data_IF_987461398024
#
_entry.id   IF_987461398024
#
_cell.length_a   1.000
_cell.length_b   1.000
_cell.length_c   1.000
_cell.angle_alpha   90.00
_cell.angle_beta   90.00
_cell.angle_gamma   90.00
#
_symmetry.space_group_name_H-M   'P 1'
#
loop_
_entity.id
_entity.type
_entity.pdbx_description
1 polymer ?
#
# COMPACT_ATOMS: atom_id res chain seq x y z
N UNK A 1 24.16 66.03 38.63
CA UNK A 1 23.81 66.26 36.71
C UNK A 1 22.50 65.61 36.73
N UNK A 2 21.42 66.33 36.62
CA UNK A 2 20.31 65.93 36.61
C UNK A 2 20.09 64.98 35.13
N UNK A 3 20.36 65.36 34.07
CA UNK A 3 20.52 65.30 32.51
C UNK A 3 20.89 63.53 32.59
N UNK A 4 22.28 63.51 33.22
CA UNK A 4 22.93 61.96 32.94
C UNK A 4 21.81 60.70 34.09
N UNK A 5 20.89 60.96 34.83
CA UNK A 5 20.56 60.68 35.58
C UNK A 5 19.03 60.27 35.07
N UNK A 6 18.33 61.20 34.23
CA UNK A 6 17.05 60.76 33.64
C UNK A 6 17.90 60.10 32.27
N UNK A 7 19.07 60.14 31.66
CA UNK A 7 19.46 58.87 30.67
C UNK A 7 19.43 57.99 31.07
N UNK A 8 20.16 57.67 32.46
CA UNK A 8 20.14 56.56 32.71
C UNK A 8 19.17 55.76 33.43
N UNK A 9 18.19 56.62 33.71
CA UNK A 9 16.67 56.02 34.25
C UNK A 9 15.99 55.66 32.66
N UNK A 10 15.95 56.07 31.71
CA UNK A 10 15.08 56.07 30.32
C UNK A 10 16.37 54.81 29.97
N UNK A 11 17.33 54.58 29.74
CA UNK A 11 18.18 53.32 29.64
C UNK A 11 17.81 52.19 30.05
N UNK A 12 17.89 52.28 31.38
CA UNK A 12 17.62 50.99 31.96
C UNK A 12 16.18 50.29 32.36
N UNK A 13 15.10 51.46 31.98
CA UNK A 13 13.92 51.41 31.90
C UNK A 13 13.83 50.52 30.76
N UNK A 14 14.28 50.74 29.52
CA UNK A 14 13.97 49.84 28.26
C UNK A 14 15.04 48.34 28.08
N UNK A 15 15.81 48.32 28.95
CA UNK A 15 16.76 47.24 29.28
C UNK A 15 15.95 46.48 30.26
N UNK A 16 15.22 46.77 30.98
CA UNK A 16 13.94 46.22 31.91
C UNK A 16 13.36 45.45 31.29
N UNK A 17 12.94 46.22 29.97
CA UNK A 17 11.42 46.38 29.61
C UNK A 17 11.75 44.87 28.30
N UNK A 18 13.25 44.81 27.39
CA UNK A 18 13.23 44.06 26.68
C UNK A 18 13.76 42.57 27.73
N UNK A 19 14.46 42.75 28.76
CA UNK A 19 14.73 41.34 29.50
C UNK A 19 13.69 40.77 30.07
N UNK A 20 11.96 41.50 30.50
CA UNK A 20 10.56 41.07 30.39
C UNK A 20 10.51 40.28 29.85
N UNK A 21 10.30 41.07 28.21
CA UNK A 21 10.03 40.37 27.23
C UNK A 21 10.64 38.81 26.95
N UNK A 22 12.15 39.62 26.99
CA UNK A 22 12.91 37.99 26.46
C UNK A 22 12.30 37.00 27.96
N UNK A 23 12.54 36.88 28.87
CA UNK A 23 11.76 35.71 30.08
C UNK A 23 10.14 35.59 29.82
N UNK A 24 9.43 36.78 29.28
CA UNK A 24 7.96 35.78 28.81
C UNK A 24 8.09 34.89 27.74
N UNK A 25 8.68 35.66 26.85
CA UNK A 25 8.82 34.38 25.59
C UNK A 25 9.30 32.92 25.75
N UNK A 26 10.15 33.57 26.55
CA UNK A 26 11.32 31.92 26.98
C UNK A 26 9.79 31.42 28.26
N UNK A 27 9.00 31.76 28.92
CA UNK A 27 8.68 31.00 30.01
C UNK A 27 7.49 30.23 29.05
N UNK A 28 6.66 31.00 27.86
CA UNK A 28 5.61 30.64 27.19
C UNK A 28 6.09 29.44 26.25
N UNK A 29 7.07 29.35 25.60
CA UNK A 29 7.87 28.32 24.62
C UNK A 29 8.03 27.37 25.87
N UNK A 30 8.71 27.51 27.28
CA UNK A 30 8.89 26.18 28.03
C UNK A 30 7.30 25.62 28.47
N UNK A 31 6.29 26.47 29.07
CA UNK A 31 5.29 26.29 29.40
C UNK A 31 3.93 25.74 29.08
N UNK A 32 3.99 26.06 27.40
CA UNK A 32 2.95 26.73 26.43
C UNK A 32 3.46 25.66 25.37
N UNK A 33 4.26 25.91 24.40
CA UNK A 33 4.18 25.63 23.12
C UNK A 33 5.15 23.78 23.45
N UNK A 34 6.45 24.02 24.08
CA UNK A 34 6.67 22.58 23.83
C UNK A 34 6.27 21.80 24.65
N UNK A 35 5.46 21.55 25.84
CA UNK A 35 4.77 20.81 26.17
C UNK A 35 3.11 20.51 25.14
N UNK A 36 2.90 21.76 24.62
CA UNK A 36 1.49 21.04 23.25
C UNK A 36 2.23 20.67 21.96
N UNK A 37 3.55 20.40 22.04
CA UNK A 37 4.24 20.04 20.41
C UNK A 37 4.49 18.68 21.44
N UNK A 38 4.75 18.31 22.47
CA UNK A 38 5.34 16.65 23.18
C UNK A 38 4.26 16.22 23.45
N UNK A 39 2.65 16.52 23.33
CA UNK A 39 1.16 15.76 23.55
C UNK A 39 1.70 15.77 22.15
N UNK A 40 1.23 16.54 21.08
CA UNK A 40 0.90 16.48 19.95
C UNK A 40 1.81 15.25 19.13
N UNK A 41 2.87 15.05 19.09
CA UNK A 41 3.96 14.05 18.69
C UNK A 41 3.49 12.56 19.80
N UNK A 42 3.23 12.89 20.69
CA UNK A 42 2.89 12.03 21.71
C UNK A 42 1.57 11.01 20.98
N UNK A 43 0.46 11.77 20.74
CA UNK A 43 -1.06 11.57 20.29
C UNK A 43 -0.54 11.17 18.72
N UNK A 44 0.44 12.03 17.90
CA UNK A 44 0.50 11.37 16.55
C UNK A 44 0.98 9.85 16.49
N UNK A 45 1.57 9.64 17.20
CA UNK A 45 2.68 8.10 17.70
C UNK A 45 1.36 6.97 18.09
N UNK A 46 0.89 7.52 18.98
CA UNK A 46 -0.44 6.24 19.93
C UNK A 46 -1.61 6.13 18.28
N UNK A 47 -1.68 7.24 17.59
CA UNK A 47 -2.86 7.12 16.53
C UNK A 47 -1.85 6.20 15.34
N UNK A 48 -1.00 6.11 15.06
CA UNK A 48 0.13 5.21 13.84
C UNK A 48 0.13 3.98 14.40
N UNK A 49 0.41 4.06 15.90
CA UNK A 49 0.33 2.38 16.59
C UNK A 49 -0.86 1.92 16.53
N UNK A 50 -2.22 2.63 16.69
CA UNK A 50 -3.39 1.60 16.52
C UNK A 50 -3.69 1.45 15.24
N UNK A 51 -3.46 2.56 14.05
CA UNK A 51 -3.64 1.85 13.00
C UNK A 51 -3.05 0.82 12.26
N UNK A 52 -1.37 0.28 12.81
CA UNK A 52 -0.54 -0.48 12.41
C UNK A 52 -1.12 -1.70 13.03
N UNK A 53 -1.91 -1.72 14.43
CA UNK A 53 -2.40 -2.33 15.21
C UNK A 53 -3.48 -3.28 14.53
N UNK A 54 -4.67 -2.15 14.08
CA UNK A 54 -5.90 -3.04 13.14
C UNK A 54 -5.42 -3.45 11.72
N UNK A 55 -4.51 -2.73 11.28
CA UNK A 55 -3.81 -3.45 9.90
C UNK A 55 -3.31 -4.71 10.09
N UNK A 56 -2.24 -5.02 11.07
CA UNK A 56 -2.10 -5.75 11.53
C UNK A 56 -2.66 -7.54 11.73
N UNK A 57 -3.88 -6.91 12.58
CA UNK A 57 -4.90 -7.69 13.49
C UNK A 57 -5.94 -7.96 11.78
N UNK A 58 -5.97 -7.10 10.82
CA UNK A 58 -6.78 -7.98 9.82
C UNK A 58 -6.15 -8.56 9.00
N UNK A 59 -4.71 -8.42 8.76
CA UNK A 59 -3.57 -8.98 8.21
C UNK A 59 -3.36 -10.20 8.51
N UNK A 60 -3.62 -10.90 9.81
CA UNK A 60 -3.66 -11.84 10.56
C UNK A 60 -5.32 -13.09 9.99
N UNK A 61 -6.23 -11.83 10.58
CA UNK A 61 -7.65 -12.99 10.19
C UNK A 61 -7.52 -13.29 8.83
N UNK A 62 -7.41 -12.70 7.95
CA UNK A 62 -7.32 -12.70 6.37
C UNK A 62 -6.40 -14.11 6.04
N UNK A 63 -5.24 -13.78 6.64
CA UNK A 63 -4.70 -15.29 6.44
C UNK A 63 -4.87 -16.29 7.03
N UNK A 64 -5.66 -16.79 8.37
CA UNK A 64 -6.12 -17.33 9.33
C UNK A 64 -7.31 -17.99 8.12
N UNK A 65 -8.29 -17.04 8.40
CA UNK A 65 -9.50 -17.19 7.13
C UNK A 65 -9.35 -17.87 5.95
N UNK A 66 -7.72 -17.39 5.01
CA UNK A 66 -7.59 -18.25 3.83
C UNK A 66 -6.79 -19.34 4.02
N UNK A 67 -6.56 -20.15 5.76
CA UNK A 67 -5.63 -21.13 5.75
C UNK A 67 -7.01 -22.05 5.66
N UNK A 68 -7.38 -21.47 6.58
CA UNK A 68 -9.29 -22.39 6.92
C UNK A 68 -10.01 -23.17 5.73
N UNK A 69 -10.46 -21.28 4.70
CA UNK A 69 -10.79 -22.07 3.64
C UNK A 69 -9.88 -23.28 2.72
N UNK A 70 -8.53 -23.13 2.63
CA UNK A 70 -7.65 -24.21 2.08
C UNK A 70 -8.28 -25.41 3.09
N UNK A 71 -8.35 -25.46 4.40
CA UNK A 71 -8.72 -26.75 4.87
C UNK A 71 -9.83 -27.26 4.68
N UNK A 72 -10.74 -26.59 4.24
CA UNK A 72 -12.02 -26.84 4.97
C UNK A 72 -13.03 -26.95 2.95
N UNK A 73 -11.86 -26.22 1.74
CA UNK A 73 -12.09 -27.06 0.56
C UNK A 73 -11.07 -27.82 -0.22
N UNK A 74 -10.27 -28.22 0.74
CA UNK A 74 -9.08 -29.49 0.26
C UNK A 74 -9.94 -30.31 -0.31
N UNK A 75 -9.14 -30.87 -1.46
CA UNK A 75 -9.98 -32.20 -1.96
C UNK A 75 -10.71 -33.90 -1.41
N UNK A 76 -9.95 -33.69 -0.12
CA UNK A 76 -10.60 -34.43 1.01
C UNK A 76 -10.97 -34.52 1.91
N UNK A 77 -11.45 -33.16 2.16
CA UNK A 77 -12.20 -32.50 3.41
C UNK A 77 -13.97 -32.19 2.60
N UNK A 78 -14.78 -31.58 4.21
CA UNK A 78 -15.92 -31.81 3.72
C UNK A 78 -16.95 -30.65 2.93
N UNK A 79 -15.58 -29.89 2.49
CA UNK A 79 -16.25 -28.82 1.53
C UNK A 79 -15.73 -29.03 0.76
N UNK A 80 -14.60 -29.98 0.07
CA UNK A 80 -14.43 -30.42 -1.36
C UNK A 80 -15.17 -30.41 -2.28
N UNK A 81 -14.55 -29.26 -3.33
CA UNK A 81 -15.43 -29.37 -4.36
C UNK A 81 -15.23 -30.56 -5.51
N UNK A 82 -16.35 -31.66 -5.60
CA UNK A 82 -15.97 -33.04 -6.51
C UNK A 82 -15.82 -32.50 -8.34
N UNK A 83 -16.02 -31.19 -8.53
CA UNK A 83 -16.27 -31.85 -9.84
C UNK A 83 -15.50 -30.14 -10.37
N UNK A 84 -14.45 -30.00 -9.72
CA UNK A 84 -13.87 -28.49 -10.18
C UNK A 84 -13.55 -28.24 -11.15
N UNK A 85 -13.80 -27.08 -11.76
CA UNK A 85 -13.39 -26.28 -13.15
C UNK A 85 -11.58 -26.75 -13.43
N UNK A 86 -11.76 -26.86 -14.84
CA UNK A 86 -10.66 -27.66 -14.73
C UNK A 86 -9.30 -26.19 -15.16
N UNK A 87 -8.07 -26.86 -14.38
CA UNK A 87 -7.45 -25.42 -13.93
C UNK A 87 -6.24 -25.50 -14.98
N UNK A 88 -6.23 -24.90 -16.08
CA UNK A 88 -5.07 -24.16 -17.48
C UNK A 88 -3.87 -23.46 -16.38
N UNK A 89 -2.79 -24.39 -16.52
CA UNK A 89 -1.34 -23.44 -16.04
C UNK A 89 -0.54 -23.29 -16.89
N UNK A 90 -0.14 -21.65 -16.75
CA UNK A 90 0.73 -21.25 -16.95
C UNK A 90 2.46 -20.98 -16.16
N UNK A 91 3.34 -20.97 -17.28
CA UNK A 91 4.37 -20.35 -16.49
C UNK A 91 4.63 -19.00 -16.44
N UNK A 92 5.11 -19.02 -15.08
CA UNK A 92 4.95 -17.01 -14.51
C UNK A 92 6.42 -16.98 -14.81
N UNK A 93 6.39 -15.98 -15.58
CA UNK A 93 8.12 -14.96 -15.51
C UNK A 93 9.02 -14.95 -14.56
N UNK A 94 8.00 -15.18 -13.07
CA UNK A 94 9.36 -14.96 -12.04
C UNK A 94 9.43 -16.22 -11.51
N UNK A 95 10.78 -16.36 -11.38
CA UNK A 95 11.65 -17.49 -10.69
C UNK A 95 11.25 -18.09 -9.05
N UNK A 96 10.96 -19.08 -8.70
CA UNK A 96 11.43 -19.33 -7.37
C UNK A 96 12.69 -19.37 -6.49
N UNK A 97 12.81 -18.60 -5.83
CA UNK A 97 14.09 -17.90 -4.99
C UNK A 97 15.06 -19.14 -4.43
N UNK A 98 14.46 -19.88 -3.82
CA UNK A 98 14.85 -21.51 -3.41
C UNK A 98 15.35 -22.26 -4.81
N UNK A 99 15.15 -22.49 -6.07
CA UNK A 99 15.93 -23.52 -7.02
C UNK A 99 15.41 -22.64 -8.22
N UNK A 100 15.61 -21.71 -8.64
CA UNK A 100 16.05 -20.50 -9.67
C UNK A 100 15.21 -21.44 -11.11
N UNK A 101 13.76 -21.85 -10.60
CA UNK A 101 12.86 -22.89 -11.75
C UNK A 101 11.69 -21.49 -11.91
N UNK A 102 11.00 -21.34 -13.21
CA UNK A 102 9.65 -20.72 -12.90
C UNK A 102 8.37 -21.26 -12.36
N UNK A 103 7.82 -20.16 -12.11
CA UNK A 103 6.82 -20.70 -11.27
C UNK A 103 5.77 -21.44 -11.88
N UNK A 104 4.91 -22.85 -11.72
CA UNK A 104 3.58 -22.92 -12.11
C UNK A 104 2.67 -22.01 -11.73
N UNK A 105 2.04 -21.26 -12.26
CA UNK A 105 0.38 -20.17 -11.80
C UNK A 105 -0.76 -20.71 -12.55
N UNK A 106 -1.82 -20.48 -12.17
CA UNK A 106 -3.27 -20.40 -12.61
C UNK A 106 -3.00 -19.29 -14.50
N UNK A 107 -3.62 -20.10 -15.14
CA UNK A 107 -4.05 -19.26 -16.49
C UNK A 107 -5.17 -18.63 -16.52
N UNK A 108 -5.52 -17.38 -15.74
CA UNK A 108 -7.07 -17.30 -15.77
C UNK A 108 -7.51 -16.74 -17.25
N UNK A 109 -6.47 -16.58 -18.20
CA UNK A 109 -6.61 -15.91 -19.73
C UNK A 109 -6.18 -17.17 -20.44
N UNK A 110 -6.28 -18.25 -20.37
CA UNK A 110 -6.10 -18.88 -21.61
C UNK A 110 -7.30 -18.79 -22.44
N UNK A 111 -6.71 -18.94 -23.94
CA UNK A 111 -6.82 -19.11 -25.13
C UNK A 111 -6.69 -20.40 -25.48
N UNK A 112 -7.35 -20.71 -26.00
CA UNK A 112 -7.12 -22.40 -27.23
C UNK A 112 -6.79 -21.77 -29.04
N UNK A 113 -6.68 -20.67 -29.10
CA UNK A 113 -6.13 -19.81 -30.24
C UNK A 113 -7.09 -20.70 -31.15
N UNK A 114 -7.95 -21.23 -31.45
CA UNK A 114 -8.82 -22.02 -32.19
C UNK A 114 -9.17 -21.61 -33.45
N UNK A 115 -9.34 -19.90 -33.18
CA UNK A 115 -9.67 -18.88 -34.57
C UNK A 115 -8.38 -18.82 -35.36
N UNK A 116 -6.82 -18.40 -34.74
CA UNK A 116 -5.83 -18.34 -35.01
C UNK A 116 -5.25 -19.68 -35.85
N UNK A 117 -5.51 -20.55 -35.46
CA UNK A 117 -5.22 -21.90 -35.82
C UNK A 117 -5.97 -22.19 -37.09
N UNK A 118 -7.30 -21.88 -37.22
CA UNK A 118 -7.98 -22.07 -38.46
C UNK A 118 -7.97 -21.35 -39.65
N UNK A 119 -7.26 -19.81 -39.29
CA UNK A 119 -6.85 -18.93 -40.05
C UNK A 119 -5.72 -19.37 -40.37
N UNK A 120 -4.51 -19.92 -39.98
CA UNK A 120 -3.58 -20.55 -40.37
C UNK A 120 -3.71 -21.87 -41.10
N UNK A 121 -4.55 -22.30 -41.47
CA UNK A 121 -4.36 -23.96 -41.79
C UNK A 121 -5.75 -23.41 -42.57
N UNK A 122 -6.20 -22.08 -43.25
CA UNK A 122 -6.85 -21.85 -43.92
C UNK A 122 -8.82 -22.32 -43.89
N UNK A 123 -8.56 -23.04 -42.57
CA UNK A 123 -9.94 -23.13 -42.64
C UNK A 123 -11.08 -22.49 -42.16
N UNK A 124 -12.03 -22.37 -43.21
CA UNK A 124 -12.89 -21.33 -43.82
C UNK A 124 -13.01 -20.24 -45.12
N UNK A 125 -11.67 -20.65 -45.52
CA UNK A 125 -11.28 -20.20 -47.09
C UNK A 125 -11.97 -20.98 -48.24
N UNK A 126 -12.96 -21.63 -48.08
CA UNK A 126 -13.48 -22.98 -48.79
C UNK A 126 -14.56 -21.84 -49.88
N UNK A 127 -15.25 -20.71 -49.44
CA UNK A 127 -15.90 -19.43 -50.01
C UNK A 127 -15.40 -18.60 -50.90
N UNK A 128 -13.77 -18.96 -51.27
CA UNK A 128 -13.24 -17.82 -52.19
C UNK A 128 -12.78 -18.60 -53.28
N UNK A 129 -13.07 -19.65 -53.66
CA UNK A 129 -12.75 -20.39 -54.92
C UNK A 129 -14.09 -19.95 -55.68
N UNK A 130 -14.36 -18.74 -56.18
CA UNK A 130 -15.32 -18.42 -56.99
C UNK A 130 -14.61 -19.46 -58.53
N UNK A 131 -15.45 -19.99 -59.01
CA UNK A 131 -14.66 -20.79 -60.48
C UNK A 131 -14.88 -19.41 -61.56
N UNK A 132 -13.87 -19.04 -61.80
CA UNK A 132 -13.41 -18.73 -62.68
C UNK A 132 -12.50 -19.52 -64.20
N UNK A 133 -13.98 -19.72 -64.80
CA UNK A 133 -13.46 -20.17 -66.45
C UNK A 133 -14.43 -20.77 -66.93
N UNK A 134 -15.65 -20.71 -67.68
CA UNK A 134 -16.66 -21.00 -68.77
C UNK A 134 -16.29 -19.56 -70.25
N UNK A 135 -15.71 -19.58 -70.76
CA UNK A 135 -15.83 -19.00 -72.20
C UNK A 135 -14.98 -20.19 -73.26
#
# INVERSE_FOLDING_TARGET
NFWNACYDAMMSSAQRREQEKAASRKMFQELVLEPAAKRSKAENTRHANVLKQLNNHHSTVLKQWRSLCRLLTSPRSAWADRNPPEVRWKLSSAETYSRMRMKLVPNLNFDQHLEASALRDNLGADHLHNPTESL
#
